data_IF_617220508125
#
_entry.id   IF_617220508125
#
_cell.length_a   1.000
_cell.length_b   1.000
_cell.length_c   1.000
_cell.angle_alpha   90.00
_cell.angle_beta   90.00
_cell.angle_gamma   90.00
#
_symmetry.space_group_name_H-M   'P 1'
#
loop_
_entity.id
_entity.type
_entity.pdbx_description
1 polymer ?
#
# COMPACT_ATOMS: atom_id res chain seq x y z
N UNK A 1 -20.14 1.81 -33.93
CA UNK A 1 -19.91 2.92 -32.73
C UNK A 1 -20.13 2.06 -31.22
N UNK A 2 -20.60 1.18 -30.79
CA UNK A 2 -20.87 1.16 -29.56
C UNK A 2 -19.88 -0.42 -29.32
N UNK A 3 -18.72 -0.94 -30.77
CA UNK A 3 -17.81 -1.67 -30.72
C UNK A 3 -16.87 -0.87 -30.37
N UNK A 4 -16.75 -0.04 -30.65
CA UNK A 4 -15.29 0.89 -30.53
C UNK A 4 -15.47 1.61 -29.20
N UNK A 5 -16.76 2.30 -28.29
CA UNK A 5 -16.55 2.78 -27.28
C UNK A 5 -16.22 1.37 -26.38
N UNK A 6 -16.65 0.55 -26.11
CA UNK A 6 -16.27 -0.78 -25.67
C UNK A 6 -14.71 -1.20 -25.05
N UNK A 7 -13.87 -0.77 -26.34
CA UNK A 7 -12.50 -0.57 -25.99
C UNK A 7 -11.70 0.28 -25.00
N UNK A 8 -11.98 1.30 -25.03
CA UNK A 8 -11.56 2.72 -24.73
C UNK A 8 -11.97 2.61 -23.09
N UNK A 9 -13.96 2.28 -22.27
CA UNK A 9 -14.67 2.60 -20.87
C UNK A 9 -14.48 0.91 -20.35
N UNK A 10 -14.12 0.92 -19.41
CA UNK A 10 -14.90 -0.18 -18.29
C UNK A 10 -16.24 -0.22 -18.63
N UNK A 11 -16.95 -1.39 -18.43
CA UNK A 11 -18.14 -1.65 -19.30
C UNK A 11 -19.31 -1.39 -17.87
N UNK A 12 -18.58 -1.65 -16.57
CA UNK A 12 -19.26 -1.51 -15.62
C UNK A 12 -19.69 -0.06 -14.92
N UNK A 13 -18.58 0.99 -14.93
CA UNK A 13 -18.35 1.78 -14.46
C UNK A 13 -18.47 2.99 -15.47
N UNK A 14 -18.23 3.17 -16.74
CA UNK A 14 -18.49 3.40 -17.47
C UNK A 14 -16.71 4.33 -17.96
N UNK A 15 -16.02 4.45 -16.87
CA UNK A 15 -14.74 5.09 -16.78
C UNK A 15 -14.13 5.22 -18.07
N UNK A 16 -12.73 5.42 -18.22
CA UNK A 16 -11.54 5.03 -18.85
C UNK A 16 -11.23 3.63 -18.48
N UNK A 17 -10.89 3.29 -19.42
CA UNK A 17 -9.79 1.81 -18.56
C UNK A 17 -8.73 2.03 -18.70
N UNK A 18 -8.28 0.73 -18.39
CA UNK A 18 -6.49 0.79 -18.05
C UNK A 18 -5.75 1.19 -19.49
N UNK A 19 -6.10 1.34 -20.53
CA UNK A 19 -5.39 1.16 -22.04
C UNK A 19 -5.80 2.51 -22.52
N UNK A 20 -6.20 3.93 -21.58
CA UNK A 20 -6.73 5.19 -22.11
C UNK A 20 -6.22 5.68 -21.03
N UNK A 21 -5.90 5.08 -19.76
CA UNK A 21 -4.91 5.77 -18.76
C UNK A 21 -3.48 5.48 -19.13
N UNK A 22 -3.15 4.52 -19.87
CA UNK A 22 -1.90 4.09 -19.92
C UNK A 22 -1.88 5.30 -21.24
N UNK A 23 -2.73 5.60 -22.05
CA UNK A 23 -2.11 6.50 -23.03
C UNK A 23 -2.06 7.72 -22.52
N UNK A 24 -2.78 8.19 -21.84
CA UNK A 24 -3.06 9.59 -21.83
C UNK A 24 -1.92 9.88 -20.20
N UNK A 25 -1.23 8.85 -19.71
CA UNK A 25 -0.13 8.65 -18.95
C UNK A 25 1.24 9.22 -19.71
N UNK A 26 1.32 8.38 -20.65
CA UNK A 26 2.24 8.63 -21.28
C UNK A 26 2.55 10.06 -22.20
N UNK A 27 1.49 10.59 -22.46
CA UNK A 27 1.21 11.60 -23.19
C UNK A 27 1.68 13.16 -21.98
N UNK A 28 0.90 13.10 -20.84
CA UNK A 28 1.65 13.45 -19.67
C UNK A 28 3.18 13.51 -19.30
N UNK A 29 3.62 12.38 -19.53
CA UNK A 29 4.92 12.32 -19.38
C UNK A 29 5.88 13.20 -20.42
N UNK A 30 5.27 12.73 -21.48
CA UNK A 30 6.03 13.62 -23.49
C UNK A 30 6.05 14.71 -22.98
N UNK A 31 4.55 15.15 -22.37
CA UNK A 31 4.85 16.91 -22.24
C UNK A 31 5.78 17.47 -21.01
N UNK A 32 5.64 16.96 -20.05
CA UNK A 32 6.66 17.11 -18.70
C UNK A 32 7.89 17.36 -19.05
N UNK A 33 8.27 16.54 -20.06
CA UNK A 33 9.69 16.50 -20.35
C UNK A 33 10.06 17.27 -21.48
N UNK A 34 8.54 17.65 -22.04
CA UNK A 34 9.08 18.88 -23.05
C UNK A 34 8.69 20.54 -22.45
N UNK A 35 7.93 20.95 -21.58
CA UNK A 35 8.01 22.17 -20.78
C UNK A 35 8.34 22.08 -19.13
N UNK A 36 9.43 22.53 -19.20
CA UNK A 36 10.09 22.83 -17.85
C UNK A 36 8.84 23.55 -16.89
N UNK A 37 8.83 23.35 -15.52
CA UNK A 37 7.94 23.07 -14.79
C UNK A 37 6.36 22.67 -14.77
N UNK A 38 6.03 22.16 -15.99
CA UNK A 38 4.80 20.84 -16.12
C UNK A 38 4.94 20.14 -14.70
N UNK A 39 3.93 19.84 -14.60
CA UNK A 39 3.89 18.62 -13.59
C UNK A 39 2.82 18.30 -13.05
N UNK A 40 2.38 16.74 -13.15
CA UNK A 40 1.11 16.20 -13.14
C UNK A 40 1.69 15.38 -11.88
N UNK A 41 0.09 14.65 -11.36
CA UNK A 41 0.35 13.31 -11.00
C UNK A 41 -0.38 12.18 -10.69
N UNK A 42 -0.05 10.91 -10.30
CA UNK A 42 -0.63 9.60 -10.60
C UNK A 42 -1.78 9.47 -8.95
N UNK A 43 -2.75 9.18 -9.07
CA UNK A 43 -3.40 8.66 -7.95
C UNK A 43 -3.19 7.31 -8.02
N UNK A 44 -2.76 6.20 -6.90
CA UNK A 44 -3.50 5.05 -7.04
C UNK A 44 -4.44 4.46 -5.64
N UNK A 45 -5.50 3.84 -6.10
CA UNK A 45 -6.85 3.67 -4.88
C UNK A 45 -7.26 2.50 -5.54
N UNK A 46 -7.26 2.02 -3.93
CA UNK A 46 -7.96 1.00 -3.54
C UNK A 46 -8.85 0.55 -3.02
N UNK A 47 -10.26 -0.06 -2.99
CA UNK A 47 -11.14 0.14 -2.19
C UNK A 47 -10.98 -0.93 -0.86
N UNK A 48 -10.74 -0.54 0.04
CA UNK A 48 -10.36 -1.41 1.47
C UNK A 48 -11.77 -2.02 1.61
N UNK A 49 -11.08 -3.42 1.67
CA UNK A 49 -12.08 -4.68 1.96
C UNK A 49 -13.52 -4.68 1.42
N UNK A 50 -13.24 -4.68 0.15
CA UNK A 50 -13.94 -4.77 -1.51
C UNK A 50 -14.65 -6.29 -1.27
N UNK A 51 -13.37 -7.32 -1.19
CA UNK A 51 -13.97 -8.69 -1.20
C UNK A 51 -14.75 -8.94 0.19
N UNK A 52 -14.61 -7.94 1.24
CA UNK A 52 -15.95 -8.48 2.29
C UNK A 52 -16.95 -8.37 2.13
N UNK A 53 -17.12 -6.91 1.00
CA UNK A 53 -19.05 -6.74 0.54
C UNK A 53 -19.36 -7.16 -0.55
N UNK A 54 -18.13 -7.97 -1.20
CA UNK A 54 -18.95 -8.91 -2.17
C UNK A 54 -19.40 -10.30 -1.64
N UNK A 55 -18.21 -10.81 -0.28
CA UNK A 55 -18.67 -12.38 0.41
C UNK A 55 -19.89 -11.71 1.21
N UNK A 56 -20.58 -10.33 1.61
CA UNK A 56 -21.59 -10.38 2.48
C UNK A 56 -22.97 -10.11 2.09
N UNK A 57 -22.93 -9.00 0.66
CA UNK A 57 -24.20 -8.68 0.28
C UNK A 57 -23.96 -9.02 -1.33
N UNK A 58 -22.98 -9.93 -1.37
CA UNK A 58 -23.14 -10.66 -2.96
C UNK A 58 -22.21 -9.90 -3.82
N UNK A 59 -21.90 -10.53 -5.34
CA UNK A 59 -21.54 -9.79 -6.71
C UNK A 59 -22.43 -8.12 -7.04
N UNK A 60 -23.95 -8.44 -6.97
CA UNK A 60 -24.74 -7.29 -7.28
C UNK A 60 -24.38 -6.09 -6.66
N UNK A 61 -24.27 -6.16 -5.42
CA UNK A 61 -23.80 -4.95 -4.13
C UNK A 61 -22.26 -4.38 -4.39
N UNK A 62 -21.64 -5.06 -4.58
CA UNK A 62 -20.26 -4.83 -5.03
C UNK A 62 -19.83 -4.04 -6.48
N UNK A 63 -20.71 -4.22 -7.19
CA UNK A 63 -21.03 -4.02 -8.96
C UNK A 63 -21.53 -2.06 -8.50
N UNK A 64 -22.55 -2.05 -7.82
CA UNK A 64 -22.84 -0.88 -7.18
C UNK A 64 -22.59 -0.33 -6.61
N UNK A 65 -21.87 -0.71 -5.56
CA UNK A 65 -20.92 0.17 -4.97
C UNK A 65 -19.69 0.72 -6.34
N UNK A 66 -18.61 -0.12 -6.85
CA UNK A 66 -17.99 0.31 -8.00
C UNK A 66 -18.59 1.27 -8.50
N UNK A 67 -19.95 1.38 -9.12
CA UNK A 67 -20.20 2.45 -10.01
C UNK A 67 -20.48 4.00 -9.17
N UNK A 68 -21.02 3.54 -7.87
CA UNK A 68 -20.88 4.73 -7.26
C UNK A 68 -19.59 5.73 -6.89
N UNK A 69 -18.68 4.87 -6.25
CA UNK A 69 -17.34 5.25 -6.32
C UNK A 69 -16.61 5.77 -7.58
N UNK A 70 -16.97 5.40 -8.86
CA UNK A 70 -16.97 5.62 -9.89
C UNK A 70 -17.63 7.66 -9.92
N UNK A 71 -18.15 7.24 -9.94
CA UNK A 71 -19.35 8.33 -10.16
C UNK A 71 -18.56 9.68 -9.07
N UNK A 72 -18.52 9.28 -7.60
CA UNK A 72 -17.98 9.88 -6.51
C UNK A 72 -16.56 10.33 -6.83
N UNK A 73 -15.56 9.68 -7.43
CA UNK A 73 -13.95 10.20 -8.19
C UNK A 73 -14.07 11.30 -8.97
N UNK A 74 -15.30 10.97 -10.44
CA UNK A 74 -15.22 12.31 -11.03
C UNK A 74 -15.78 13.25 -10.48
N UNK A 75 -16.62 13.78 -9.42
CA UNK A 75 -16.86 14.65 -8.63
C UNK A 75 -15.86 15.20 -7.89
N UNK A 76 -14.55 14.25 -7.83
CA UNK A 76 -13.47 14.75 -6.65
C UNK A 76 -12.53 15.75 -7.81
N UNK A 77 -12.70 15.53 -9.21
CA UNK A 77 -11.70 16.15 -9.87
C UNK A 77 -12.13 16.78 -10.84
N UNK A 78 -11.42 17.64 -11.40
CA UNK A 78 -11.66 18.60 -12.73
C UNK A 78 -11.97 17.93 -13.72
N UNK A 79 -12.09 18.65 -15.04
CA UNK A 79 -12.11 17.87 -16.38
C UNK A 79 -11.28 17.75 -17.37
N UNK A 80 -10.15 18.17 -16.94
CA UNK A 80 -8.97 18.15 -17.06
C UNK A 80 -8.31 16.85 -16.67
N UNK A 81 -8.70 16.19 -15.62
CA UNK A 81 -8.05 15.33 -15.34
C UNK A 81 -9.04 13.74 -15.98
N UNK A 82 -7.90 12.44 -14.94
CA UNK A 82 -8.86 11.67 -15.80
C UNK A 82 -8.97 10.28 -14.69
N UNK A 83 -10.10 10.19 -14.08
CA UNK A 83 -10.22 9.09 -13.53
C UNK A 83 -10.44 7.80 -14.44
N UNK A 84 -10.20 6.54 -13.95
CA UNK A 84 -9.61 5.16 -14.74
C UNK A 84 -9.89 3.92 -13.62
N UNK A 85 -10.37 3.16 -14.10
CA UNK A 85 -10.75 1.93 -13.27
C UNK A 85 -10.11 0.87 -14.09
N UNK A 86 -8.92 0.27 -13.42
CA UNK A 86 -7.50 -0.80 -13.53
C UNK A 86 -7.76 -1.78 -13.67
N UNK A 87 -8.84 -1.99 -13.00
CA UNK A 87 -9.32 -3.70 -12.79
C UNK A 87 -9.58 -3.86 -11.48
N UNK A 88 -11.22 -5.17 -10.97
CA UNK A 88 -11.25 -5.13 -9.93
C UNK A 88 -11.87 -4.00 -8.88
N UNK A 89 -11.28 -3.68 -7.65
CA UNK A 89 -11.42 -2.76 -6.69
C UNK A 89 -10.40 -1.54 -7.02
N UNK A 90 -9.95 -1.73 -8.37
CA UNK A 90 -8.59 -0.61 -8.40
C UNK A 90 -8.82 0.78 -9.42
N UNK A 91 -8.62 2.11 -9.07
CA UNK A 91 -8.85 2.56 -9.56
C UNK A 91 -7.96 3.56 -9.71
N UNK A 92 -7.67 4.88 -10.94
CA UNK A 92 -6.20 5.32 -10.96
C UNK A 92 -6.75 6.87 -11.47
N UNK A 93 -6.25 7.97 -11.02
CA UNK A 93 -6.37 9.57 -10.88
C UNK A 93 -5.52 9.93 -11.64
N UNK A 94 -5.47 10.78 -12.61
CA UNK A 94 -4.38 11.35 -13.62
C UNK A 94 -4.55 13.00 -13.01
N UNK A 95 -4.03 13.92 -12.30
CA UNK A 95 -4.23 15.37 -12.34
C UNK A 95 -3.19 15.48 -12.62
N UNK A 96 -3.64 16.64 -13.90
CA UNK A 96 -3.09 17.30 -15.08
C UNK A 96 -2.73 19.29 -14.78
N UNK A 97 -1.56 19.32 -15.12
CA UNK A 97 -1.03 20.74 -14.51
C UNK A 97 -1.02 21.23 -13.18
N UNK A 98 -0.61 19.74 -12.33
CA UNK A 98 -0.21 20.57 -10.27
C UNK A 98 0.72 21.45 -10.03
N UNK A 99 0.57 22.28 -9.79
CA UNK A 99 1.26 23.25 -8.99
C UNK A 99 2.39 22.83 -7.68
N UNK A 100 1.75 22.12 -7.14
CA UNK A 100 2.94 21.57 -5.78
C UNK A 100 2.17 19.97 -5.02
N UNK A 101 2.38 19.22 -4.63
CA UNK A 101 1.98 18.38 -3.68
C UNK A 101 1.30 19.09 -2.65
N UNK A 102 0.60 19.68 -2.10
CA UNK A 102 -0.11 20.02 -1.09
C UNK A 102 -1.59 20.11 -2.09
N UNK A 103 -1.73 21.12 -3.62
CA UNK A 103 -2.70 20.91 -4.36
C UNK A 103 -3.14 19.50 -4.81
N UNK A 104 -2.33 18.46 -4.51
CA UNK A 104 -2.67 16.53 -4.73
C UNK A 104 -2.61 16.20 -3.60
N UNK A 105 -2.46 16.73 -2.37
CA UNK A 105 -2.58 16.13 -1.37
C UNK A 105 -4.42 16.65 -1.11
N UNK A 106 -4.77 17.98 -0.95
CA UNK A 106 -6.43 18.53 -0.99
C UNK A 106 -6.97 17.41 -1.48
N UNK A 107 -6.82 17.21 -2.95
CA UNK A 107 -7.81 16.34 -4.17
C UNK A 107 -7.71 14.82 -3.07
N UNK A 108 -6.39 14.43 -2.33
CA UNK A 108 -6.99 12.94 -1.95
C UNK A 108 -7.69 12.93 -0.87
N UNK A 109 -7.46 14.24 0.01
CA UNK A 109 -8.02 14.07 1.00
C UNK A 109 -10.00 14.28 0.92
N UNK A 110 -9.42 14.83 0.03
CA UNK A 110 -11.43 15.25 -0.59
C UNK A 110 -12.04 13.82 -1.36
N UNK A 111 -11.19 12.82 -1.91
CA UNK A 111 -11.66 11.71 -2.54
C UNK A 111 -11.89 10.46 -1.69
N UNK A 112 -10.89 10.89 0.00
CA UNK A 112 -11.22 9.70 0.91
C UNK A 112 -12.23 10.23 1.81
N UNK A 113 -12.74 11.50 2.08
CA UNK A 113 -14.01 11.77 2.86
C UNK A 113 -15.44 11.88 1.86
N UNK A 114 -15.21 12.02 0.07
CA UNK A 114 -16.12 11.47 -0.68
C UNK A 114 -16.58 10.38 -0.34
N UNK A 115 -15.31 9.19 -0.36
CA UNK A 115 -15.62 7.60 -0.50
C UNK A 115 -15.89 7.13 0.57
N UNK A 116 -15.69 7.88 1.86
CA UNK A 116 -16.13 7.60 3.58
C UNK A 116 -17.75 7.71 3.72
N UNK A 117 -18.01 8.22 3.12
CA UNK A 117 -19.73 8.54 3.08
C UNK A 117 -20.40 6.98 2.98
N UNK A 118 -21.52 7.27 3.36
CA UNK A 118 -22.32 5.80 3.60
C UNK A 118 -22.97 5.65 1.84
N UNK A 119 -22.84 4.50 1.49
CA UNK A 119 -23.25 4.29 0.10
C UNK A 119 -24.81 3.24 0.34
N UNK A 120 -25.71 3.90 -0.10
CA UNK A 120 -27.14 2.90 0.00
C UNK A 120 -26.92 1.79 -1.65
N UNK A 121 -27.01 0.91 -0.65
CA UNK A 121 -27.00 -0.85 -1.91
C UNK A 121 -27.80 -1.35 -1.31
N UNK A 122 -28.91 -1.48 -2.32
CA UNK A 122 -30.34 -2.18 -2.09
C UNK A 122 -31.32 -2.05 -1.14
N UNK A 123 -31.01 -0.94 -0.76
CA UNK A 123 -32.05 -0.22 0.54
C UNK A 123 -30.93 -0.49 2.19
N UNK A 124 -30.07 -0.58 1.99
CA UNK A 124 -28.54 -0.76 3.00
C UNK A 124 -27.59 0.43 2.26
N UNK A 125 -27.56 0.75 4.00
CA UNK A 125 -25.74 2.04 4.11
C UNK A 125 -25.10 0.83 4.26
N UNK A 126 -23.56 1.17 3.03
CA UNK A 126 -22.57 0.22 3.26
C UNK A 126 -21.32 1.36 3.04
N UNK A 127 -20.77 1.14 4.29
CA UNK A 127 -19.94 2.08 4.53
C UNK A 127 -17.91 1.48 3.67
N UNK A 128 -17.21 2.04 3.01
CA UNK A 128 -16.07 1.53 2.47
C UNK A 128 -15.46 2.81 2.97
N UNK A 129 -14.05 2.43 3.00
CA UNK A 129 -13.01 2.98 2.80
C UNK A 129 -11.98 3.19 1.96
N UNK A 130 -10.93 3.83 1.23
CA UNK A 130 -9.71 3.06 0.77
C UNK A 130 -8.65 3.92 0.83
N UNK A 131 -7.90 3.26 0.26
CA UNK A 131 -6.27 3.94 0.12
C UNK A 131 -5.60 4.37 -1.05
N UNK A 132 -4.49 5.28 -0.39
CA UNK A 132 -4.44 5.54 -1.78
C UNK A 132 -3.31 6.17 -1.81
N UNK A 133 -2.37 5.63 -3.35
CA UNK A 133 -0.62 5.99 -3.31
C UNK A 133 -0.43 7.13 -4.33
N UNK A 134 0.25 8.35 -3.84
CA UNK A 134 0.40 9.08 -4.63
C UNK A 134 1.99 9.19 -5.20
N UNK A 135 1.97 9.39 -6.56
CA UNK A 135 3.36 9.71 -7.52
C UNK A 135 2.98 11.10 -8.08
N UNK A 136 4.24 11.61 -8.11
CA UNK A 136 4.32 12.78 -8.58
C UNK A 136 5.14 12.61 -9.67
N UNK A 137 5.25 13.91 -10.79
CA UNK A 137 6.24 13.78 -12.02
C UNK A 137 7.31 14.60 -11.71
N UNK A 138 7.57 15.75 -10.98
CA UNK A 138 8.74 16.10 -10.33
C UNK A 138 9.80 15.35 -9.47
N UNK A 139 9.76 13.55 -9.50
CA UNK A 139 10.61 12.81 -9.02
C UNK A 139 11.83 12.28 -10.28
N UNK A 140 10.97 12.80 -11.58
CA UNK A 140 11.87 12.33 -12.59
C UNK A 140 11.66 10.76 -13.33
N UNK A 141 10.76 10.71 -13.52
CA UNK A 141 10.17 9.28 -14.18
C UNK A 141 10.64 9.30 -16.26
N UNK A 142 10.94 8.10 -16.31
CA UNK A 142 11.00 7.96 -17.69
C UNK A 142 10.64 7.13 -18.77
N UNK A 143 9.86 6.37 -17.59
CA UNK A 143 8.53 5.07 -18.23
C UNK A 143 7.68 5.66 -17.78
N UNK A 144 6.25 5.21 -18.42
CA UNK A 144 4.79 5.67 -17.83
C UNK A 144 4.72 4.13 -16.31
N UNK A 145 5.40 2.96 -16.75
CA UNK A 145 5.23 2.18 -15.81
C UNK A 145 5.63 2.65 -14.45
N UNK A 146 6.96 3.28 -14.52
CA UNK A 146 8.03 3.56 -13.23
C UNK A 146 6.91 4.30 -12.08
N UNK A 147 6.29 5.47 -12.79
CA UNK A 147 5.54 6.44 -11.89
C UNK A 147 4.53 5.31 -11.09
N UNK A 148 3.38 4.66 -12.12
CA UNK A 148 2.51 3.67 -11.83
C UNK A 148 2.96 2.68 -10.74
N UNK A 149 4.44 2.22 -10.95
CA UNK A 149 4.42 1.29 -9.89
C UNK A 149 4.89 2.21 -8.48
N UNK A 150 5.26 3.18 -8.77
CA UNK A 150 5.54 3.61 -7.36
C UNK A 150 4.07 4.94 -6.73
N UNK A 151 3.15 5.03 -7.43
CA UNK A 151 2.11 5.08 -6.90
C UNK A 151 0.93 3.95 -6.08
N UNK A 152 1.86 2.82 -6.84
CA UNK A 152 1.33 1.26 -6.23
C UNK A 152 1.41 1.13 -5.04
N UNK A 153 2.64 1.21 -4.78
CA UNK A 153 3.94 1.16 -3.60
C UNK A 153 3.43 1.86 -2.63
N UNK A 154 3.27 2.92 -2.76
CA UNK A 154 2.57 4.10 -2.05
C UNK A 154 1.32 3.78 -1.41
N UNK A 155 0.27 3.35 -1.83
CA UNK A 155 -1.24 2.62 -1.88
C UNK A 155 -0.86 1.71 -0.83
N UNK A 156 0.19 0.67 -1.09
CA UNK A 156 0.45 -0.14 -0.41
C UNK A 156 0.27 -0.16 1.09
N UNK A 157 1.94 0.86 0.93
CA UNK A 157 1.75 1.75 2.44
C UNK A 157 0.65 2.30 3.04
N UNK A 158 0.04 2.89 2.79
CA UNK A 158 -0.98 3.52 3.05
C UNK A 158 -1.94 2.57 3.49
N UNK A 159 -2.25 1.16 2.65
CA UNK A 159 -2.75 0.01 3.54
C UNK A 159 -2.40 -0.49 4.65
N UNK A 160 -1.10 -0.68 4.73
CA UNK A 160 0.35 -1.35 5.88
C UNK A 160 -0.15 -0.31 7.16
N UNK A 161 -0.03 1.05 6.96
CA UNK A 161 -0.21 2.13 7.89
C UNK A 161 -1.63 2.11 8.71
N UNK A 162 -2.55 1.33 8.37
CA UNK A 162 -3.88 1.69 9.16
C UNK A 162 -5.32 1.78 8.22
N UNK A 163 -4.92 2.13 6.67
CA UNK A 163 -5.84 1.68 5.43
C UNK A 163 -6.79 3.47 5.78
N UNK A 164 -7.70 3.00 4.91
CA UNK A 164 -8.54 5.21 4.80
C UNK A 164 -7.72 6.03 4.95
N UNK A 165 -6.35 5.76 4.37
CA UNK A 165 -5.64 7.00 3.95
C UNK A 165 -4.78 7.17 2.77
N UNK A 166 -4.05 8.27 2.46
CA UNK A 166 -3.04 8.51 1.41
C UNK A 166 -1.43 8.22 2.09
N UNK A 167 -0.58 8.04 0.78
CA UNK A 167 1.26 8.35 1.17
C UNK A 167 1.42 8.67 -0.43
N UNK A 168 2.47 9.37 0.03
CA UNK A 168 2.81 10.08 -1.08
C UNK A 168 4.22 9.41 -1.61
N UNK A 169 4.46 8.42 -2.53
CA UNK A 169 5.61 7.96 -2.73
C UNK A 169 7.26 9.06 -2.62
N UNK A 170 7.75 8.58 -2.30
CA UNK A 170 9.09 9.11 -1.99
C UNK A 170 10.42 7.94 -1.84
N UNK A 171 11.78 8.63 -2.86
CA UNK A 171 12.30 6.98 -3.04
C UNK A 171 13.29 6.85 -1.85
N UNK A 172 13.12 7.13 -0.60
CA UNK A 172 13.44 6.35 0.49
C UNK A 172 12.35 5.68 1.09
N UNK A 173 10.91 5.98 0.59
CA UNK A 173 9.91 4.85 1.21
C UNK A 173 9.94 3.80 0.12
N UNK A 174 10.34 4.24 -1.16
CA UNK A 174 10.95 2.48 -1.74
C UNK A 174 11.82 1.67 -1.24
N UNK A 175 12.88 2.09 -1.38
CA UNK A 175 14.11 1.78 -0.65
C UNK A 175 14.13 0.84 0.97
N UNK A 176 13.13 1.58 1.60
CA UNK A 176 12.43 0.93 2.99
C UNK A 176 11.35 -0.17 2.77
N UNK A 177 10.45 0.08 2.06
CA UNK A 177 9.77 -0.87 1.52
C UNK A 177 10.14 -2.31 1.13
N UNK A 178 11.23 -1.89 -0.05
CA UNK A 178 12.02 -3.61 -0.74
C UNK A 178 12.74 -3.50 0.72
N UNK A 179 13.84 -2.97 1.29
CA UNK A 179 14.25 -3.62 2.65
C UNK A 179 13.54 -4.08 3.64
N UNK A 180 12.35 -3.87 3.50
CA UNK A 180 11.58 -4.77 4.77
C UNK A 180 11.09 -5.57 3.69
N UNK A 181 10.84 -6.02 2.42
CA UNK A 181 10.73 -7.58 1.77
C UNK A 181 11.55 -8.46 1.77
N UNK A 182 12.74 -7.85 1.97
CA UNK A 182 14.18 -8.69 1.41
C UNK A 182 14.25 -9.07 3.13
N UNK A 183 13.99 -8.61 3.54
CA UNK A 183 14.43 -9.36 5.40
C UNK A 183 12.95 -9.81 5.89
N UNK A 184 12.01 -10.14 5.54
CA UNK A 184 10.96 -10.23 5.57
C UNK A 184 11.44 -12.51 5.18
N UNK A 185 11.62 -12.23 3.84
CA UNK A 185 12.19 -13.17 2.82
C UNK A 185 13.29 -14.00 3.91
N UNK A 186 14.45 -13.13 4.18
CA UNK A 186 15.53 -13.33 4.83
C UNK A 186 15.10 -14.21 6.48
N UNK A 187 14.14 -13.29 6.94
CA UNK A 187 13.92 -14.31 8.20
C UNK A 187 13.05 -15.13 8.33
N UNK A 188 12.61 -15.51 7.24
CA UNK A 188 11.87 -16.92 7.02
C UNK A 188 12.69 -17.72 6.56
N UNK A 189 13.84 -17.66 5.92
CA UNK A 189 15.38 -18.46 5.61
C UNK A 189 15.99 -18.98 7.15
N UNK A 190 16.35 -17.62 8.00
CA UNK A 190 16.69 -17.73 9.37
C UNK A 190 16.41 -18.49 10.05
N UNK A 191 15.04 -18.96 10.26
CA UNK A 191 14.29 -20.20 11.06
C UNK A 191 14.77 -21.35 10.48
N UNK A 192 15.21 -21.54 8.81
CA UNK A 192 15.74 -22.87 8.58
C UNK A 192 16.57 -23.36 8.64
N UNK A 193 17.77 -22.16 8.83
CA UNK A 193 19.20 -22.30 8.54
C UNK A 193 20.33 -21.92 9.59
N UNK A 194 19.51 -22.50 10.22
CA UNK A 194 20.15 -22.32 11.87
C UNK A 194 20.61 -20.83 12.38
N UNK A 195 20.27 -19.34 12.32
CA UNK A 195 20.53 -18.24 11.92
C UNK A 195 19.96 -17.72 13.04
N UNK A 196 19.20 -18.01 13.83
CA UNK A 196 18.85 -17.85 15.01
C UNK A 196 19.39 -18.34 16.03
N UNK A 197 19.74 -17.71 16.89
CA UNK A 197 20.45 -18.63 18.08
C UNK A 197 19.93 -17.62 19.43
N UNK A 198 20.03 -18.27 21.11
CA UNK A 198 19.72 -17.53 22.34
C UNK A 198 21.02 -17.16 23.17
N UNK A 199 21.35 -16.24 23.41
CA UNK A 199 21.89 -15.25 24.53
C UNK A 199 20.94 -15.25 26.12
N UNK A 200 22.12 -15.43 27.21
CA UNK A 200 21.54 -15.79 28.33
C UNK A 200 21.82 -15.00 29.25
N UNK A 201 21.05 -13.84 29.70
CA UNK A 201 21.46 -13.12 30.76
C UNK A 201 21.22 -13.06 32.04
N UNK A 202 21.74 -13.04 33.10
CA UNK A 202 21.36 -13.57 34.30
C UNK A 202 20.45 -12.46 35.24
N UNK A 203 19.28 -13.05 35.46
CA UNK A 203 18.36 -12.29 36.12
C UNK A 203 19.12 -12.32 38.01
N UNK A 204 19.50 -11.63 38.84
CA UNK A 204 20.18 -11.40 39.94
C UNK A 204 19.39 -10.82 40.84
N UNK A 205 19.06 -11.45 42.16
CA UNK A 205 18.36 -10.83 43.10
C UNK A 205 18.97 -9.49 44.27
N UNK A 206 18.74 -8.15 43.98
CA UNK A 206 19.37 -7.37 44.42
C UNK A 206 19.46 -7.20 45.79
N UNK A 207 19.32 -7.76 46.55
CA UNK A 207 19.08 -7.88 48.32
C UNK A 207 20.59 -8.63 48.57
N UNK A 208 20.49 -9.95 47.96
CA UNK A 208 22.26 -10.48 48.17
C UNK A 208 23.16 -10.89 46.47
N UNK A 209 22.62 -10.19 45.45
CA UNK A 209 23.44 -10.64 44.07
C UNK A 209 23.46 -11.73 43.48
N UNK A 210 22.21 -13.06 44.42
CA UNK A 210 22.26 -14.30 44.06
C UNK A 210 21.42 -14.59 42.05
N UNK A 211 22.11 -15.22 41.57
CA UNK A 211 21.13 -15.71 40.47
C UNK A 211 19.86 -16.07 40.60
N UNK A 212 18.54 -15.46 40.43
CA UNK A 212 16.99 -16.45 40.51
C UNK A 212 17.02 -16.83 39.07
N UNK A 213 17.51 -16.02 38.27
CA UNK A 213 16.89 -16.72 36.72
C UNK A 213 17.83 -16.24 35.52
N UNK A 214 17.84 -16.77 34.71
CA UNK A 214 18.43 -16.66 33.59
C UNK A 214 17.13 -16.14 32.49
N UNK A 215 17.57 -14.95 31.96
CA UNK A 215 16.40 -14.42 30.87
C UNK A 215 17.21 -14.95 29.30
N UNK A 216 16.21 -15.36 28.08
CA UNK A 216 17.00 -15.95 27.04
C UNK A 216 16.39 -14.55 25.78
N UNK A 217 17.10 -14.01 25.20
CA UNK A 217 17.39 -13.35 24.39
C UNK A 217 17.82 -13.92 23.11
N UNK A 218 16.83 -13.71 21.78
CA UNK A 218 17.01 -13.96 20.89
C UNK A 218 17.97 -13.36 19.96
N UNK A 219 18.94 -13.55 19.26
CA UNK A 219 19.59 -13.17 17.94
C UNK A 219 19.95 -13.18 16.86
N UNK A 220 19.90 -13.11 16.05
CA UNK A 220 19.46 -13.34 14.43
C UNK A 220 20.97 -13.22 13.88
N UNK A 221 21.91 -14.15 13.56
CA UNK A 221 23.44 -14.39 12.71
C UNK A 221 23.09 -13.78 11.78
N UNK A 222 22.44 -12.52 10.83
CA UNK A 222 22.78 -12.36 9.45
C UNK A 222 23.73 -12.73 8.65
N UNK A 223 23.87 -12.99 7.84
CA UNK A 223 24.80 -13.46 6.44
C UNK A 223 25.38 -12.00 6.41
N UNK A 224 24.65 -11.39 6.25
CA UNK A 224 25.73 -9.85 5.51
C UNK A 224 25.48 -8.62 6.70
N UNK A 225 24.76 -8.83 7.46
CA UNK A 225 24.48 -7.50 8.44
C UNK A 225 25.21 -7.89 9.54
N UNK A 226 25.64 -9.20 10.21
CA UNK A 226 25.69 -9.47 11.53
C UNK A 226 24.86 -10.07 12.17
N UNK A 227 25.55 -9.48 13.48
CA UNK A 227 24.20 -10.01 14.40
C UNK A 227 23.16 -9.02 14.83
N UNK A 228 21.56 -9.23 14.35
CA UNK A 228 20.60 -8.23 14.65
C UNK A 228 20.36 -8.59 15.81
N UNK A 229 19.73 -7.52 16.48
CA UNK A 229 19.15 -7.82 17.79
C UNK A 229 17.54 -7.66 17.99
N UNK A 230 16.41 -8.22 18.90
CA UNK A 230 15.45 -8.37 18.70
C UNK A 230 14.52 -6.98 17.99
N UNK A 231 15.09 -6.07 18.80
CA UNK A 231 14.46 -4.69 17.95
C UNK A 231 14.50 -4.37 16.66
N UNK A 232 15.41 -5.04 16.08
CA UNK A 232 15.50 -4.82 14.60
C UNK A 232 14.55 -5.66 13.21
N UNK A 233 14.34 -6.92 14.19
CA UNK A 233 13.28 -7.87 13.13
C UNK A 233 11.86 -8.16 14.15
N UNK A 234 11.61 -8.25 15.17
CA UNK A 234 10.46 -8.34 16.07
C UNK A 234 9.60 -7.60 15.22
N UNK A 235 9.71 -6.41 15.62
CA UNK A 235 8.44 -5.76 14.56
C UNK A 235 8.12 -5.79 13.36
N UNK A 236 9.05 -6.93 12.61
CA UNK A 236 8.38 -7.44 11.66
C UNK A 236 8.17 -8.49 11.59
N UNK A 237 8.22 -9.75 12.63
CA UNK A 237 7.53 -10.94 12.58
C UNK A 237 6.79 -10.61 13.32
N UNK A 238 6.26 -9.60 14.17
CA UNK A 238 4.60 -9.15 14.46
C UNK A 238 4.25 -8.99 13.30
N UNK A 239 4.13 -7.82 12.85
CA UNK A 239 3.50 -7.75 11.46
C UNK A 239 2.97 -8.75 10.06
N UNK A 240 3.95 -9.66 9.88
CA UNK A 240 3.91 -10.64 9.11
C UNK A 240 3.20 -12.16 9.64
N UNK A 241 3.19 -11.95 11.24
CA UNK A 241 2.78 -13.28 12.04
C UNK A 241 3.87 -14.04 12.11
N UNK A 242 4.91 -14.30 11.67
CA UNK A 242 6.35 -15.06 12.00
C UNK A 242 6.60 -15.02 13.29
N UNK A 243 6.17 -14.34 14.70
CA UNK A 243 6.31 -14.06 15.71
C UNK A 243 5.89 -15.23 16.66
N UNK A 244 4.84 -16.17 15.60
CA UNK A 244 4.19 -17.27 16.55
C UNK A 244 5.07 -18.55 16.52
N UNK A 245 5.82 -18.52 15.20
CA UNK A 245 6.36 -19.69 14.82
C UNK A 245 8.27 -19.31 15.41
N UNK A 246 8.59 -18.34 15.84
CA UNK A 246 9.95 -17.82 16.30
C UNK A 246 9.52 -18.06 17.83
N UNK A 247 8.41 -17.72 18.30
CA UNK A 247 7.70 -17.60 19.68
C UNK A 247 8.22 -19.49 19.95
N UNK A 248 6.99 -20.32 19.05
CA UNK A 248 7.89 -21.53 19.66
C UNK A 248 8.83 -22.50 19.30
N UNK A 249 10.19 -21.60 18.44
CA UNK A 249 11.39 -21.74 18.59
C UNK A 249 12.29 -21.45 19.71
N UNK A 250 12.18 -20.29 19.79
CA UNK A 250 12.31 -19.92 21.22
C UNK A 250 11.83 -20.61 22.23
N UNK A 251 10.96 -21.14 22.42
CA UNK A 251 10.62 -21.83 23.89
C UNK A 251 10.80 -23.32 23.72
N UNK A 252 11.45 -23.68 22.30
CA UNK A 252 11.90 -25.32 22.41
C UNK A 252 13.52 -25.49 22.52
N UNK A 253 14.17 -24.01 21.98
CA UNK A 253 15.52 -23.91 21.80
C UNK A 253 16.15 -23.93 23.77
N UNK A 254 15.20 -22.56 24.36
CA UNK A 254 15.47 -22.25 25.55
C UNK A 254 15.48 -23.43 26.87
N UNK A 255 14.12 -24.73 26.03
CA UNK A 255 14.24 -25.70 27.28
C UNK A 255 15.29 -26.71 27.03
N UNK A 256 16.03 -26.65 25.83
CA UNK A 256 17.46 -27.90 25.64
C UNK A 256 18.24 -27.60 27.13
#
# INVERSE_FOLDING_TARGET
EKLVESAFQDPLTQLPNRAVFADRLERLLKHSKRRAGYRFAVLFVDLDHFKKVNDTFGHHAGDALLTTVARRLEKCVRQEDTVARIGGDEFAVLLDAVSDVGGVTIVAERILEELHQPITVDGRDVTTSASLGIALSMTGYDNPEDIVRDADAAMYRAKADGRGAYAVFDTEMYSRARAQLEMELELRDAMRSNQLSLQYHPVVALEDGGVTGMEALIRWAHPERGILLPGEFMPLAEATGLIVEIGWWVLREACR
#
